data_IF_901507318938
#
_entry.id   IF_901507318938
#
_cell.length_a   1.000
_cell.length_b   1.000
_cell.length_c   1.000
_cell.angle_alpha   90.00
_cell.angle_beta   90.00
_cell.angle_gamma   90.00
#
_symmetry.space_group_name_H-M   'P 1'
#
loop_
_entity.id
_entity.type
_entity.pdbx_description
1 polymer ?
#
# COMPACT_ATOMS: atom_id res chain seq x y z
N UNK A 1 -7.26 17.67 0.54
CA UNK A 1 -6.09 17.90 -0.04
C UNK A 1 -6.04 16.38 -0.84
N UNK A 2 -6.64 16.69 -2.37
CA UNK A 2 -6.08 15.51 -3.45
C UNK A 2 -4.87 15.25 -4.47
N UNK A 3 -3.99 16.61 -4.26
CA UNK A 3 -3.17 16.58 -4.95
C UNK A 3 -2.33 17.17 -4.00
N UNK A 4 -0.71 16.29 -4.03
CA UNK A 4 0.78 17.02 -3.46
C UNK A 4 1.81 16.94 -4.44
N UNK A 5 2.23 18.04 -4.43
CA UNK A 5 3.71 18.14 -5.44
C UNK A 5 4.36 18.19 -4.30
N UNK A 6 5.97 17.93 -4.83
CA UNK A 6 7.21 17.98 -4.33
C UNK A 6 8.20 18.37 -4.87
N UNK A 7 8.63 19.21 -5.70
CA UNK A 7 9.67 20.01 -6.33
C UNK A 7 11.46 19.80 -5.84
N UNK A 8 11.67 19.35 -6.49
CA UNK A 8 13.34 19.17 -6.41
C UNK A 8 13.91 20.42 -6.56
N UNK A 9 14.85 20.87 -5.72
CA UNK A 9 15.69 21.96 -5.56
C UNK A 9 16.43 21.98 -6.62
N UNK A 10 16.88 20.74 -7.11
CA UNK A 10 18.66 20.41 -8.08
C UNK A 10 18.04 20.70 -9.14
N UNK A 11 17.05 19.86 -10.15
CA UNK A 11 17.02 19.80 -11.54
C UNK A 11 15.43 20.48 -11.44
N UNK A 12 14.54 20.88 -10.63
CA UNK A 12 13.27 20.81 -11.07
C UNK A 12 12.11 19.94 -11.15
N UNK A 13 12.84 18.94 -11.30
CA UNK A 13 11.91 17.81 -11.44
C UNK A 13 10.66 17.62 -10.28
N UNK A 14 9.64 17.13 -10.81
CA UNK A 14 8.41 16.92 -9.78
C UNK A 14 7.98 15.66 -9.28
N UNK A 15 7.90 15.59 -8.46
CA UNK A 15 7.07 13.76 -7.34
C UNK A 15 5.82 14.34 -7.83
N UNK A 16 4.59 14.11 -7.50
CA UNK A 16 3.26 14.34 -7.68
C UNK A 16 2.55 12.71 -7.32
N UNK A 17 1.65 13.30 -6.22
CA UNK A 17 0.67 12.20 -5.88
C UNK A 17 -0.70 12.91 -5.91
N UNK A 18 -1.36 12.32 -6.74
CA UNK A 18 -3.10 12.41 -7.10
C UNK A 18 -3.84 11.51 -6.35
N UNK A 19 -4.23 11.90 -5.41
CA UNK A 19 -5.74 10.76 -4.24
C UNK A 19 -6.80 10.56 -5.98
N UNK A 20 -6.94 9.46 -6.22
CA UNK A 20 -8.61 9.26 -6.54
C UNK A 20 -9.23 8.72 -6.09
N UNK A 21 -9.27 7.78 -4.63
CA UNK A 21 -10.28 7.52 -3.74
C UNK A 21 -9.70 7.10 -2.35
N UNK A 22 -10.61 7.47 -1.67
CA UNK A 22 -10.16 6.69 0.10
C UNK A 22 -10.99 5.84 0.91
N UNK A 23 -10.44 5.18 1.00
CA UNK A 23 -11.24 3.78 1.53
C UNK A 23 -10.89 4.32 2.86
N UNK A 24 -11.73 3.00 3.55
CA UNK A 24 -11.03 2.93 5.44
C UNK A 24 -9.73 2.89 5.37
N UNK A 25 -9.13 1.00 5.11
CA UNK A 25 -8.32 0.77 5.19
C UNK A 25 -7.12 0.72 4.04
N UNK A 26 -7.29 2.16 3.12
CA UNK A 26 -6.47 2.52 1.63
C UNK A 26 -6.81 3.41 1.27
N UNK A 27 -5.64 4.36 0.77
CA UNK A 27 -5.89 5.38 -0.37
C UNK A 27 -5.55 5.35 -1.81
N UNK A 28 -5.91 5.47 -2.31
CA UNK A 28 -5.62 4.81 -4.11
C UNK A 28 -5.09 6.17 -4.39
N UNK A 29 -4.30 6.29 -5.28
CA UNK A 29 -3.55 7.73 -5.82
C UNK A 29 -2.29 7.21 -7.06
N UNK A 30 -2.29 8.47 -7.83
CA UNK A 30 -1.64 8.22 -9.28
C UNK A 30 -0.05 8.79 -8.61
N UNK A 31 0.79 8.13 -8.80
CA UNK A 31 2.11 8.76 -8.49
C UNK A 31 2.49 8.77 -9.94
N UNK A 32 3.05 10.71 -10.26
CA UNK A 32 3.92 10.98 -11.28
C UNK A 32 5.19 11.47 -10.88
N UNK A 33 5.80 11.69 -11.56
CA UNK A 33 7.16 11.94 -11.78
C UNK A 33 7.51 12.80 -12.95
N UNK A 34 7.88 14.60 -12.90
CA UNK A 34 7.82 14.52 -14.39
C UNK A 34 9.68 15.50 -14.18
N UNK A 35 10.17 15.20 -15.02
CA UNK A 35 11.69 15.54 -15.10
C UNK A 35 11.99 16.18 -16.30
N UNK A 36 13.09 17.39 -16.39
CA UNK A 36 12.99 17.99 -17.81
C UNK A 36 13.36 16.39 -19.42
N UNK A 37 13.59 15.12 -19.00
CA UNK A 37 13.46 14.20 -20.37
C UNK A 37 12.56 13.42 -19.87
N UNK A 38 11.95 13.03 -18.90
CA UNK A 38 11.06 12.38 -18.71
C UNK A 38 10.00 12.33 -18.03
N UNK A 39 8.50 12.13 -18.37
CA UNK A 39 7.33 12.01 -17.49
C UNK A 39 6.66 11.31 -17.90
N UNK A 40 6.21 10.78 -16.57
CA UNK A 40 5.40 9.14 -16.09
C UNK A 40 4.26 9.47 -15.08
N UNK A 41 3.63 8.42 -15.38
CA UNK A 41 2.64 8.29 -13.67
C UNK A 41 1.89 6.82 -13.71
N UNK A 42 2.21 6.44 -12.39
CA UNK A 42 1.37 4.81 -12.09
C UNK A 42 0.13 5.14 -11.54
N UNK A 43 -0.67 4.22 -11.35
CA UNK A 43 -1.64 3.77 -10.35
C UNK A 43 -0.81 3.13 -8.87
N UNK A 44 -1.11 3.57 -8.00
CA UNK A 44 -0.88 3.31 -6.64
C UNK A 44 -1.40 3.40 -5.55
N UNK A 45 -1.21 2.64 -4.08
CA UNK A 45 -2.18 2.44 -2.98
C UNK A 45 -1.39 2.23 -1.71
N UNK A 46 -2.08 3.17 -0.60
CA UNK A 46 -1.39 3.13 0.84
C UNK A 46 -2.19 1.43 1.61
N UNK A 47 -2.39 0.16 0.62
CA UNK A 47 -2.90 -0.90 0.95
C UNK A 47 -1.45 -1.43 0.88
N UNK A 48 -1.57 -1.91 2.64
CA UNK A 48 -0.17 -2.77 2.79
C UNK A 48 -0.70 -4.08 3.72
N UNK A 49 -0.60 -5.10 2.46
CA UNK A 49 -0.58 -6.50 3.43
C UNK A 49 0.25 -7.25 4.24
N UNK A 50 0.28 -6.86 5.54
CA UNK A 50 1.69 -7.78 6.65
C UNK A 50 2.15 -9.02 5.91
N UNK A 51 2.90 -9.38 6.28
CA UNK A 51 3.63 -10.62 5.46
C UNK A 51 2.61 -12.15 6.11
N UNK A 52 2.57 -13.07 5.63
CA UNK A 52 1.81 -14.25 6.29
C UNK A 52 2.79 -14.57 7.39
N UNK A 53 3.84 -14.64 7.03
CA UNK A 53 4.99 -14.66 8.50
C UNK A 53 4.60 -14.08 9.58
N UNK A 54 3.47 -13.18 9.42
CA UNK A 54 3.63 -12.11 10.74
C UNK A 54 1.81 -12.83 11.25
N UNK A 55 1.03 -13.55 10.34
CA UNK A 55 -0.08 -14.24 10.86
C UNK A 55 0.80 -15.65 11.49
N UNK A 56 1.04 -16.14 11.28
CA UNK A 56 1.46 -17.02 12.12
C UNK A 56 2.30 -17.43 13.23
N UNK A 57 3.24 -15.82 12.96
CA UNK A 57 4.04 -15.08 14.24
C UNK A 57 2.53 -14.61 15.16
N UNK A 58 1.94 -14.38 15.08
CA UNK A 58 0.74 -14.15 16.35
C UNK A 58 -0.13 -15.83 16.10
N UNK A 59 0.04 -16.28 15.34
CA UNK A 59 -0.60 -17.59 15.95
C UNK A 59 0.05 -18.12 16.66
N UNK A 60 1.77 -18.21 16.36
CA UNK A 60 2.02 -19.06 17.71
C UNK A 60 2.73 -18.58 18.83
N UNK A 61 2.04 -17.15 18.94
CA UNK A 61 2.66 -15.93 20.15
C UNK A 61 1.49 -16.90 21.27
N UNK A 62 0.04 -16.85 20.42
CA UNK A 62 -0.90 -17.25 20.77
C UNK A 62 -1.42 -18.57 21.43
N UNK A 63 -0.45 -19.68 22.13
CA UNK A 63 -0.08 -21.39 22.16
C UNK A 63 -1.40 -22.04 22.76
N UNK A 64 -2.25 -21.23 23.20
CA UNK A 64 -3.32 -21.84 24.38
C UNK A 64 -4.72 -21.45 23.28
N UNK A 65 -4.07 -21.42 22.05
CA UNK A 65 -5.09 -21.14 20.78
C UNK A 65 -5.91 -19.97 21.04
N UNK A 66 -6.08 -19.45 19.66
CA UNK A 66 -7.04 -18.44 19.30
C UNK A 66 -8.81 -18.40 19.08
N UNK A 67 -9.53 -17.54 19.73
CA UNK A 67 -10.81 -17.56 19.69
C UNK A 67 -11.94 -17.60 18.64
N UNK A 68 -10.68 -16.65 17.81
CA UNK A 68 -11.86 -15.78 16.51
C UNK A 68 -10.90 -16.46 14.93
N UNK A 69 -11.79 -16.82 14.17
CA UNK A 69 -11.15 -16.92 12.77
C UNK A 69 -10.27 -16.21 12.44
N UNK A 70 -9.07 -15.98 12.29
CA UNK A 70 -8.10 -15.46 11.45
C UNK A 70 -7.95 -15.67 9.97
N UNK A 71 -7.90 -14.71 8.85
CA UNK A 71 -7.90 -14.64 7.90
C UNK A 71 -6.57 -13.31 7.23
N UNK A 72 -5.93 -14.30 5.88
CA UNK A 72 -4.77 -13.56 5.44
C UNK A 72 -5.49 -13.51 4.13
N UNK A 73 -4.62 -12.75 3.27
CA UNK A 73 -5.14 -12.31 1.28
C UNK A 73 -3.75 -11.96 1.19
N UNK A 74 -3.15 -12.28 0.56
CA UNK A 74 -2.13 -11.37 -0.65
C UNK A 74 -2.81 -9.89 -1.66
N UNK A 75 -2.07 -9.16 -1.81
CA UNK A 75 -2.53 -8.24 -2.76
C UNK A 75 -3.68 -8.49 -3.37
N UNK A 76 -3.59 -9.53 -4.23
CA UNK A 76 -4.36 -9.95 -5.47
C UNK A 76 -5.21 -10.47 -5.41
N UNK A 77 -5.31 -11.28 -3.98
CA UNK A 77 -6.05 -11.77 -3.76
C UNK A 77 -6.50 -13.00 -4.04
N UNK A 78 -5.14 -13.56 -5.00
CA UNK A 78 -4.74 -14.41 -5.63
C UNK A 78 -4.83 -15.69 -4.07
N UNK A 79 -4.13 -15.29 -3.21
CA UNK A 79 -3.94 -16.50 -1.59
C UNK A 79 -4.45 -16.06 -0.58
N UNK A 80 -5.10 -16.65 -0.29
CA UNK A 80 -5.71 -16.47 1.28
C UNK A 80 -5.52 -17.90 2.16
N UNK A 81 -5.20 -17.12 3.50
CA UNK A 81 -4.82 -17.96 4.24
C UNK A 81 -6.39 -18.23 5.50
N UNK A 82 -6.60 -19.44 5.71
CA UNK A 82 -7.95 -19.16 7.06
C UNK A 82 -7.76 -20.14 8.05
N UNK A 83 -7.60 -19.43 9.13
CA UNK A 83 -7.45 -20.48 10.35
C UNK A 83 -8.15 -20.33 11.64
#
# INVERSE_FOLDING_TARGET
MNHLEFKSSDDGSLLIFEVISRYKEETVFNVGVKTPWFAGTAPSSTYVVSSPADLFREMANDWMGWKQKKTWSDLEGRVSFEV
#
